data_IF_468896441329
#
_entry.id   IF_468896441329
#
_cell.length_a   1.000
_cell.length_b   1.000
_cell.length_c   1.000
_cell.angle_alpha   90.00
_cell.angle_beta   90.00
_cell.angle_gamma   90.00
#
_symmetry.space_group_name_H-M   'P 1'
#
loop_
_entity.id
_entity.type
_entity.pdbx_description
1 polymer ?
#
# COMPACT_ATOMS: atom_id res chain seq x y z
N UNK A 1 68.81 -24.16 -20.13
CA UNK A 1 67.71 -25.43 -21.00
C UNK A 1 66.59 -24.40 -20.22
N UNK A 2 65.23 -23.93 -20.82
CA UNK A 2 63.94 -24.46 -20.82
C UNK A 2 63.20 -23.40 -19.38
N UNK A 3 62.77 -22.76 -20.05
CA UNK A 3 61.45 -22.03 -19.90
C UNK A 3 60.86 -20.83 -18.59
N UNK A 4 60.48 -20.23 -18.90
CA UNK A 4 59.04 -19.23 -18.53
C UNK A 4 57.72 -20.08 -18.73
N UNK A 5 57.34 -19.76 -17.60
CA UNK A 5 55.69 -20.23 -17.39
C UNK A 5 54.90 -19.32 -16.94
N UNK A 6 54.22 -18.02 -17.09
CA UNK A 6 53.22 -17.43 -16.68
C UNK A 6 52.62 -17.85 -14.76
N UNK A 7 53.48 -16.86 -13.81
CA UNK A 7 52.55 -16.29 -12.55
C UNK A 7 52.32 -14.99 -12.70
N UNK A 8 51.77 -14.41 -13.88
CA UNK A 8 51.17 -13.24 -13.40
C UNK A 8 49.52 -12.69 -14.24
N UNK A 9 48.81 -13.76 -14.20
CA UNK A 9 47.12 -12.93 -14.95
C UNK A 9 45.94 -13.70 -13.71
N UNK A 10 46.22 -14.02 -12.86
CA UNK A 10 44.34 -14.32 -11.57
C UNK A 10 44.78 -13.44 -10.62
N UNK A 11 44.58 -12.42 -10.94
CA UNK A 11 44.10 -11.29 -9.26
C UNK A 11 43.13 -10.07 -10.13
N UNK A 12 42.56 -10.62 -10.97
CA UNK A 12 41.68 -9.65 -11.37
C UNK A 12 40.68 -9.55 -12.43
N UNK A 13 40.13 -10.57 -11.33
CA UNK A 13 38.39 -10.86 -11.91
C UNK A 13 37.31 -10.89 -11.46
N UNK A 14 37.45 -10.64 -9.95
CA UNK A 14 36.90 -11.07 -8.50
C UNK A 14 36.01 -9.50 -8.35
N UNK A 15 36.11 -8.35 -8.78
CA UNK A 15 35.66 -7.08 -8.63
C UNK A 15 34.51 -7.24 -9.78
N UNK A 16 33.13 -7.77 -9.90
CA UNK A 16 31.96 -7.53 -10.86
C UNK A 16 30.97 -8.16 -10.16
N UNK A 17 30.58 -8.46 -8.90
CA UNK A 17 29.12 -9.35 -8.41
C UNK A 17 28.86 -9.18 -7.40
N UNK A 18 28.43 -7.67 -6.97
CA UNK A 18 27.95 -7.12 -5.95
C UNK A 18 26.87 -6.19 -6.00
N UNK A 19 26.54 -5.88 -7.34
CA UNK A 19 25.32 -5.30 -7.80
C UNK A 19 23.78 -5.68 -7.69
N UNK A 20 23.72 -6.23 -6.53
CA UNK A 20 22.69 -7.57 -6.74
C UNK A 20 22.04 -7.13 -5.22
N UNK A 21 22.26 -6.47 -4.51
CA UNK A 21 21.43 -5.95 -2.96
C UNK A 21 20.81 -4.40 -2.84
N UNK A 22 21.03 -3.66 -4.05
CA UNK A 22 20.60 -2.71 -3.70
C UNK A 22 19.26 -1.64 -3.76
N UNK A 23 18.19 -2.82 -4.21
CA UNK A 23 17.03 -2.53 -3.90
C UNK A 23 16.35 -2.79 -2.52
N UNK A 24 15.99 -3.32 -1.02
CA UNK A 24 15.74 -3.52 -0.10
C UNK A 24 16.66 -1.97 0.10
N UNK A 25 17.80 -2.17 0.18
CA UNK A 25 18.73 -1.37 0.65
C UNK A 25 18.11 0.56 0.91
N UNK A 26 17.73 0.86 -0.82
CA UNK A 26 17.86 1.64 -0.91
C UNK A 26 15.91 2.50 -0.35
N UNK A 27 15.22 1.69 -0.57
CA UNK A 27 13.55 1.50 0.57
C UNK A 27 14.37 2.18 2.29
N UNK A 28 15.02 1.07 2.93
CA UNK A 28 15.53 1.46 4.46
C UNK A 28 16.09 2.81 4.31
N UNK A 29 17.02 3.08 2.86
CA UNK A 29 18.08 4.76 3.43
C UNK A 29 16.68 4.87 3.12
N UNK A 30 16.12 5.41 2.17
CA UNK A 30 15.19 6.72 2.38
C UNK A 30 14.38 6.92 3.35
N UNK A 31 13.88 5.88 4.41
CA UNK A 31 12.74 5.53 5.55
C UNK A 31 14.20 6.44 6.44
N UNK A 32 14.61 5.55 6.66
CA UNK A 32 15.56 6.44 7.44
C UNK A 32 16.02 8.05 7.34
N UNK A 33 16.45 8.00 5.88
CA UNK A 33 16.29 10.16 5.53
C UNK A 33 15.32 10.64 5.80
N UNK A 34 13.98 10.40 5.17
CA UNK A 34 12.42 10.73 5.62
C UNK A 34 12.52 10.95 7.19
N UNK A 35 12.72 9.93 8.24
CA UNK A 35 12.73 10.50 9.48
C UNK A 35 13.09 11.19 10.19
N UNK A 36 14.67 11.26 9.54
CA UNK A 36 15.79 12.15 10.13
C UNK A 36 15.17 13.75 8.77
N UNK A 37 13.93 14.23 8.92
CA UNK A 37 13.80 15.36 7.51
C UNK A 37 14.45 15.33 7.18
N UNK A 38 15.51 14.33 6.00
CA UNK A 38 16.25 14.51 4.69
C UNK A 38 14.92 14.12 3.71
N UNK A 39 13.83 14.87 3.25
CA UNK A 39 12.96 14.59 2.41
C UNK A 39 13.07 14.35 1.08
N UNK A 40 14.07 15.68 0.76
CA UNK A 40 15.28 15.90 -0.84
C UNK A 40 16.12 14.98 -0.92
N UNK A 41 16.92 14.54 0.24
CA UNK A 41 17.49 13.28 -0.25
C UNK A 41 16.62 11.90 -0.18
N UNK A 42 15.95 11.55 0.43
CA UNK A 42 14.86 10.40 0.49
C UNK A 42 14.81 10.35 -0.57
N UNK A 43 14.12 11.45 -1.72
CA UNK A 43 13.05 11.71 -3.10
C UNK A 43 14.09 11.08 -4.22
N UNK A 44 15.26 11.66 -3.89
CA UNK A 44 16.60 11.64 -5.01
C UNK A 44 16.79 9.84 -4.89
N UNK A 45 17.20 9.49 -4.08
CA UNK A 45 17.29 8.01 -4.11
C UNK A 45 16.28 7.15 -5.43
N UNK A 46 15.62 7.70 -5.91
CA UNK A 46 13.96 7.18 -6.62
C UNK A 46 14.64 7.66 -8.20
N UNK A 47 15.45 8.52 -8.20
CA UNK A 47 14.76 10.04 -9.54
C UNK A 47 15.81 9.00 -11.02
N UNK A 48 16.71 8.37 -10.54
CA UNK A 48 18.02 8.05 -11.36
C UNK A 48 17.26 6.45 -12.04
N UNK A 49 16.15 6.12 -12.12
CA UNK A 49 15.43 4.96 -13.10
C UNK A 49 15.08 5.46 -14.52
N UNK A 50 15.80 5.02 -15.19
CA UNK A 50 15.56 5.15 -17.13
C UNK A 50 13.82 4.05 -16.93
N UNK A 51 12.75 5.10 -16.59
CA UNK A 51 11.23 4.68 -16.97
C UNK A 51 11.11 4.25 -18.07
N UNK A 52 10.52 3.35 -18.77
CA UNK A 52 9.47 3.59 -19.65
C UNK A 52 7.83 3.68 -19.24
N UNK A 53 7.33 4.34 -19.07
CA UNK A 53 6.17 4.44 -18.62
C UNK A 53 5.07 3.89 -18.98
N UNK A 54 5.56 3.02 -20.88
CA UNK A 54 4.66 2.46 -21.30
C UNK A 54 4.74 0.71 -20.46
N UNK A 55 5.63 0.20 -20.78
CA UNK A 55 6.12 -0.62 -20.41
C UNK A 55 6.60 -0.77 -18.87
N UNK A 56 6.85 0.34 -18.53
CA UNK A 56 7.33 -0.08 -16.83
C UNK A 56 6.15 0.50 -15.63
N UNK A 57 4.92 1.03 -16.13
CA UNK A 57 4.23 1.78 -15.50
C UNK A 57 3.69 0.94 -14.28
N UNK A 58 3.43 -0.68 -13.78
CA UNK A 58 3.08 -1.29 -13.03
C UNK A 58 4.52 -1.09 -11.85
N UNK A 59 5.79 -1.59 -12.40
CA UNK A 59 7.02 -1.35 -11.53
C UNK A 59 7.36 -0.10 -10.65
N UNK A 60 7.39 0.60 -10.49
CA UNK A 60 7.70 1.83 -10.15
C UNK A 60 6.14 2.50 -9.23
N UNK A 61 5.63 1.79 -9.11
CA UNK A 61 4.76 2.02 -8.19
C UNK A 61 5.06 2.89 -6.59
N UNK A 62 5.47 1.49 -5.71
CA UNK A 62 6.10 2.27 -4.95
C UNK A 62 7.33 3.35 -4.81
N UNK A 63 8.15 3.16 -6.08
CA UNK A 63 9.11 4.24 -5.62
C UNK A 63 8.30 6.02 -6.04
N UNK A 64 7.22 5.84 -6.27
CA UNK A 64 6.14 6.90 -6.91
C UNK A 64 5.83 7.50 -5.88
N UNK A 65 4.83 6.46 -4.91
CA UNK A 65 4.40 6.73 -3.69
C UNK A 65 5.30 7.33 -2.67
N UNK A 66 6.95 6.79 -2.88
CA UNK A 66 7.60 7.24 -1.68
C UNK A 66 7.78 8.84 -2.12
N UNK A 67 8.18 8.85 -3.48
CA UNK A 67 8.74 10.21 -3.79
C UNK A 67 7.63 11.31 -3.61
N UNK A 68 6.20 10.94 -3.97
CA UNK A 68 5.29 11.41 -3.89
C UNK A 68 4.88 12.20 -2.24
N UNK A 69 5.35 11.44 -1.41
CA UNK A 69 5.15 10.99 0.26
C UNK A 69 6.30 12.66 0.86
N UNK A 70 7.90 12.00 0.11
CA UNK A 70 8.63 12.81 0.34
C UNK A 70 8.47 14.61 0.28
N UNK A 71 7.91 14.53 -1.09
CA UNK A 71 7.90 16.09 -1.91
C UNK A 71 6.57 16.75 -1.00
N UNK A 72 5.58 15.83 -0.66
CA UNK A 72 4.96 16.20 0.11
C UNK A 72 5.06 16.73 1.31
N UNK A 73 6.05 16.22 2.24
CA UNK A 73 6.54 16.40 3.24
C UNK A 73 7.88 17.64 3.10
N UNK A 74 8.88 17.67 2.06
CA UNK A 74 9.57 18.83 1.79
C UNK A 74 8.49 20.00 1.33
N UNK A 75 7.40 20.31 1.17
CA UNK A 75 6.02 20.82 0.58
C UNK A 75 6.52 21.39 -0.77
N UNK A 76 7.21 20.55 -1.68
CA UNK A 76 7.14 20.49 -3.26
C UNK A 76 5.79 19.85 -4.08
N UNK A 77 4.87 20.43 -3.72
CA UNK A 77 3.39 20.34 -3.66
C UNK A 77 3.19 19.74 -4.97
N UNK A 78 3.91 20.07 -6.11
CA UNK A 78 3.60 20.27 -7.47
C UNK A 78 4.96 18.38 -8.11
N UNK A 79 5.53 18.94 -7.27
CA UNK A 79 6.33 16.98 -7.57
C UNK A 79 5.54 16.40 -6.39
N UNK A 80 4.91 15.75 -5.65
CA UNK A 80 4.20 15.20 -4.57
C UNK A 80 3.27 14.48 -5.99
N UNK A 81 1.91 15.49 -6.15
CA UNK A 81 0.93 15.39 -7.11
C UNK A 81 1.73 14.68 -8.56
N UNK A 82 2.22 15.44 -8.99
CA UNK A 82 3.03 14.12 -10.42
C UNK A 82 3.63 13.12 -10.45
N UNK A 83 3.95 13.01 -8.78
CA UNK A 83 4.62 11.87 -7.97
C UNK A 83 3.27 10.58 -8.11
N UNK A 84 2.54 11.06 -7.28
CA UNK A 84 1.11 10.77 -6.79
C UNK A 84 0.77 10.53 -8.15
N UNK A 85 0.09 10.61 -9.11
CA UNK A 85 -0.03 10.66 -10.43
C UNK A 85 0.53 9.53 -11.49
N UNK A 86 1.97 9.79 -11.34
CA UNK A 86 2.31 8.35 -11.90
C UNK A 86 2.24 7.14 -11.34
N UNK A 87 2.19 7.21 -10.15
CA UNK A 87 1.69 6.22 -9.31
C UNK A 87 -0.04 5.51 -9.30
N UNK A 88 -0.17 6.27 -9.96
CA UNK A 88 -1.76 6.23 -9.99
C UNK A 88 -1.85 5.52 -11.84
N UNK A 89 -1.18 5.71 -12.58
CA UNK A 89 -0.69 5.25 -13.73
C UNK A 89 -0.92 3.84 -13.63
N UNK A 90 0.44 3.18 -12.45
CA UNK A 90 1.07 1.65 -12.33
C UNK A 90 -0.34 1.32 -11.80
N UNK A 91 -1.11 1.99 -10.92
CA UNK A 91 -2.22 1.36 -9.85
C UNK A 91 -2.95 0.98 -10.83
N UNK A 92 -3.45 1.71 -11.99
CA UNK A 92 -4.34 1.27 -12.44
C UNK A 92 -4.15 0.01 -13.89
N UNK A 93 -2.90 0.11 -14.63
CA UNK A 93 -2.48 -1.23 -15.05
C UNK A 93 -2.29 -2.68 -13.90
N UNK A 94 -1.92 -2.42 -12.79
CA UNK A 94 -2.09 -3.29 -12.50
C UNK A 94 -3.83 -4.05 -12.09
N UNK A 95 -4.54 -3.00 -11.71
CA UNK A 95 -6.19 -3.37 -11.49
C UNK A 95 -6.56 -4.45 -12.89
N UNK A 96 -6.34 -3.09 -13.93
CA UNK A 96 -6.58 -3.67 -15.33
C UNK A 96 -5.96 -5.10 -15.35
N UNK A 97 -4.85 -5.83 -15.08
CA UNK A 97 -4.32 -6.88 -15.42
C UNK A 97 -5.02 -7.95 -14.60
N UNK A 98 -5.45 -7.77 -13.37
CA UNK A 98 -6.27 -8.31 -12.19
C UNK A 98 -7.47 -8.56 -12.26
N UNK A 99 -8.19 -7.70 -13.43
CA UNK A 99 -9.51 -7.96 -13.63
C UNK A 99 -9.62 -8.74 -15.28
N UNK A 100 -8.60 -8.61 -16.11
CA UNK A 100 -8.11 -9.63 -17.06
C UNK A 100 -7.92 -11.02 -16.87
N UNK A 101 -7.65 -11.58 -15.64
CA UNK A 101 -7.39 -12.62 -14.99
C UNK A 101 -6.09 -13.02 -15.30
N UNK A 102 -5.33 -12.75 -15.48
CA UNK A 102 -4.03 -12.40 -15.47
C UNK A 102 -3.53 -12.11 -14.08
N UNK A 103 -4.06 -12.84 -13.35
CA UNK A 103 -3.62 -13.36 -11.48
C UNK A 103 -1.99 -12.89 -11.67
N UNK A 104 -1.68 -11.93 -10.60
CA UNK A 104 -0.27 -11.31 -10.51
C UNK A 104 -0.03 -13.04 -9.87
N UNK A 105 1.33 -13.08 -10.70
CA UNK A 105 2.06 -14.68 -10.35
C UNK A 105 2.48 -15.05 -9.04
N UNK A 106 1.18 -14.85 -8.06
CA UNK A 106 2.33 -14.74 -6.75
C UNK A 106 2.47 -16.39 -6.46
N UNK A 107 2.21 -17.44 -7.22
CA UNK A 107 2.13 -18.58 -7.05
C UNK A 107 3.70 -19.39 -7.70
N UNK A 108 4.25 -18.22 -8.70
CA UNK A 108 5.75 -19.06 -9.51
C UNK A 108 6.88 -18.50 -8.92
N UNK A 109 6.99 -17.12 -8.26
CA UNK A 109 7.66 -16.08 -7.83
C UNK A 109 9.05 -16.85 -6.57
N UNK A 110 8.64 -17.49 -6.11
CA UNK A 110 9.81 -18.74 -5.38
C UNK A 110 10.92 -18.98 -5.83
N UNK A 111 10.54 -19.29 -7.20
CA UNK A 111 12.62 -19.58 -8.36
C UNK A 111 13.25 -18.67 -8.79
N UNK A 112 12.36 -17.45 -9.32
CA UNK A 112 13.40 -16.45 -9.78
C UNK A 112 13.02 -15.26 -9.65
N UNK A 113 14.00 -14.40 -9.05
CA UNK A 113 14.64 -13.50 -8.82
C UNK A 113 13.62 -12.31 -7.94
N UNK A 114 13.36 -12.74 -6.63
CA UNK A 114 12.79 -11.72 -5.43
C UNK A 114 12.81 -9.82 -6.26
N UNK A 115 13.97 -9.78 -7.17
CA UNK A 115 13.72 -8.02 -7.52
C UNK A 115 12.90 -7.58 -8.91
N UNK A 116 11.91 -8.65 -9.23
CA UNK A 116 11.47 -8.26 -10.70
C UNK A 116 9.92 -8.54 -10.59
N UNK A 117 9.42 -8.62 -9.10
CA UNK A 117 7.73 -8.04 -9.12
C UNK A 117 7.23 -7.30 -8.71
N UNK A 118 6.54 -6.32 -9.46
CA UNK A 118 6.24 -4.92 -9.41
C UNK A 118 5.66 -5.36 -7.78
N UNK A 119 5.73 -3.92 -6.88
CA UNK A 119 4.94 -4.22 -5.39
C UNK A 119 3.17 -4.27 -5.36
N UNK A 120 3.08 -5.29 -4.94
CA UNK A 120 1.11 -5.45 -4.80
C UNK A 120 0.67 -4.09 -4.16
N UNK A 121 0.10 -3.52 -4.88
CA UNK A 121 -0.91 -2.29 -4.54
C UNK A 121 -2.14 -2.77 -3.26
N UNK A 122 -1.78 -2.35 -2.24
CA UNK A 122 -2.88 -1.96 -1.68
C UNK A 122 -4.28 -1.01 -1.75
N UNK A 123 -5.01 -1.68 -1.26
CA UNK A 123 -6.14 -0.46 -1.21
C UNK A 123 -6.10 0.87 -0.44
N UNK A 124 -4.88 1.03 0.84
CA UNK A 124 -4.78 1.90 1.50
C UNK A 124 -3.76 2.54 0.84
N UNK A 125 -2.98 2.10 0.04
CA UNK A 125 -2.30 2.96 -1.29
C UNK A 125 -2.98 3.45 -1.99
N UNK A 126 -3.74 3.40 -2.77
CA UNK A 126 -5.11 4.06 -3.47
C UNK A 126 -5.11 5.19 -2.82
N UNK A 127 -5.89 4.82 -1.27
CA UNK A 127 -6.94 5.83 -0.40
C UNK A 127 -6.00 7.02 -0.01
N UNK A 128 -4.88 6.38 0.43
CA UNK A 128 -3.56 7.39 0.85
C UNK A 128 -3.00 8.42 -0.55
N UNK A 129 -3.00 7.94 -1.64
CA UNK A 129 -2.54 8.78 -2.72
C UNK A 129 -3.56 9.82 -2.74
N UNK A 130 -4.31 9.44 -3.06
CA UNK A 130 -5.62 10.44 -3.51
C UNK A 130 -5.92 11.73 -2.09
N UNK A 131 -5.66 10.93 -0.74
CA UNK A 131 -5.34 11.96 -0.10
C UNK A 131 -4.48 12.91 0.29
N UNK A 132 -3.44 12.74 -0.04
CA UNK A 132 -2.31 13.56 0.07
C UNK A 132 -2.30 14.43 -1.24
N UNK A 133 -2.49 14.25 -2.16
CA UNK A 133 -3.20 14.86 -3.48
C UNK A 133 -3.82 16.39 -3.03
N UNK A 134 -5.25 15.44 -2.63
CA UNK A 134 -6.41 16.45 -2.02
C UNK A 134 -5.40 17.83 -0.56
N UNK A 135 -4.63 17.45 0.24
CA UNK A 135 -3.82 18.17 0.98
C UNK A 135 -2.51 18.66 0.30
N UNK A 136 -2.18 18.64 -1.10
CA UNK A 136 -1.21 19.09 -2.02
C UNK A 136 -1.86 19.98 -2.52
N UNK A 137 -3.16 20.04 -2.98
CA UNK A 137 -3.84 20.74 -4.23
C UNK A 137 -4.49 21.55 -2.95
N UNK A 138 -5.06 21.43 -1.39
CA UNK A 138 -5.03 22.75 -0.66
C UNK A 138 -4.28 23.64 -0.39
N UNK A 139 -3.35 22.93 -0.37
CA UNK A 139 -1.73 23.87 0.23
C UNK A 139 -1.65 24.85 -0.77
N UNK A 140 -1.87 24.31 -2.06
CA UNK A 140 -1.90 25.14 -3.51
C UNK A 140 -2.90 26.23 -3.50
N UNK A 141 -3.78 26.45 -2.73
CA UNK A 141 -4.83 27.03 -3.05
C UNK A 141 -6.02 26.69 -3.88
N UNK A 142 -5.86 25.32 -4.41
CA UNK A 142 -6.56 24.81 -5.22
C UNK A 142 -7.69 23.74 -5.15
N UNK A 143 -9.34 24.39 -4.33
CA UNK A 143 -9.83 23.81 -3.81
C UNK A 143 -10.78 22.87 -4.16
N UNK A 144 -10.81 23.73 -5.51
CA UNK A 144 -11.81 22.50 -6.56
C UNK A 144 -11.27 21.26 -7.20
N UNK A 145 -9.73 21.30 -7.09
CA UNK A 145 -8.87 20.32 -7.42
C UNK A 145 -8.87 19.03 -6.35
N UNK A 146 -9.01 19.98 -5.06
CA UNK A 146 -8.98 19.01 -3.34
C UNK A 146 -10.04 18.39 -3.45
N UNK A 147 -11.25 18.62 -3.99
CA UNK A 147 -12.47 18.00 -3.82
C UNK A 147 -12.41 17.11 -4.93
N UNK A 148 -11.79 17.08 -6.05
CA UNK A 148 -12.12 16.02 -6.73
C UNK A 148 -11.43 14.31 -6.30
N UNK A 149 -10.19 14.97 -5.90
CA UNK A 149 -9.49 13.88 -4.95
C UNK A 149 -9.78 13.58 -3.89
N UNK A 150 -10.60 14.62 -2.75
CA UNK A 150 -11.11 13.76 -1.91
C UNK A 150 -12.41 12.75 -2.08
N UNK A 151 -13.34 13.12 -3.62
CA UNK A 151 -13.97 12.45 -3.76
C UNK A 151 -13.57 10.97 -3.97
N UNK A 152 -12.62 10.77 -4.57
CA UNK A 152 -11.78 9.21 -5.59
C UNK A 152 -11.58 8.76 -4.01
N UNK A 153 -10.89 9.30 -3.31
CA UNK A 153 -10.33 9.03 -1.89
C UNK A 153 -11.59 7.59 -0.66
N UNK A 154 -12.66 9.03 -0.84
CA UNK A 154 -14.04 8.35 -0.73
C UNK A 154 -14.56 7.06 -1.40
N UNK A 155 -14.60 7.46 -2.49
CA UNK A 155 -14.96 6.40 -3.54
C UNK A 155 -14.34 4.65 -3.30
N UNK A 156 -12.71 5.15 -3.14
CA UNK A 156 -11.92 4.24 -3.01
C UNK A 156 -12.24 3.46 -1.67
N UNK A 157 -12.68 4.13 -0.53
CA UNK A 157 -12.80 3.54 0.64
C UNK A 157 -14.12 2.81 0.49
N UNK A 158 -15.54 3.20 -0.52
CA UNK A 158 -16.37 2.87 -0.85
C UNK A 158 -16.27 1.24 -1.49
N UNK A 159 -15.71 1.47 -2.17
CA UNK A 159 -14.81 0.09 -3.04
C UNK A 159 -14.32 -1.30 -2.28
N UNK A 160 -13.19 -0.43 -1.14
CA UNK A 160 -12.41 -1.18 -0.58
C UNK A 160 -13.40 -2.21 0.54
N UNK A 161 -14.76 -1.78 0.87
CA UNK A 161 -15.70 -2.24 1.77
C UNK A 161 -15.98 -3.55 1.02
N UNK A 162 -16.73 -2.81 -0.46
CA UNK A 162 -17.41 -3.81 -0.99
C UNK A 162 -16.36 -4.96 -1.74
N UNK A 163 -15.20 -4.59 -1.90
CA UNK A 163 -14.18 -5.64 -1.89
C UNK A 163 -13.62 -6.63 -0.62
N UNK A 164 -13.67 -6.21 -0.02
CA UNK A 164 -13.30 -7.07 1.42
C UNK A 164 -14.98 -8.11 2.03
N UNK A 165 -16.05 -7.27 1.88
CA UNK A 165 -17.40 -7.86 1.96
C UNK A 165 -17.28 -8.93 1.39
N UNK A 166 -17.09 -8.82 0.10
CA UNK A 166 -16.89 -10.57 -0.95
C UNK A 166 -15.98 -11.31 -0.49
N UNK A 167 -15.05 -10.47 -0.23
CA UNK A 167 -13.43 -11.28 0.35
C UNK A 167 -13.60 -13.00 1.45
N UNK A 168 -14.36 -11.55 2.64
CA UNK A 168 -14.51 -12.40 3.82
C UNK A 168 -15.95 -13.36 3.32
N UNK A 169 -17.11 -13.18 2.85
CA UNK A 169 -17.94 -13.77 2.63
C UNK A 169 -17.34 -15.52 1.96
N UNK A 170 -16.81 -15.47 0.75
CA UNK A 170 -15.73 -15.83 0.07
C UNK A 170 -15.26 -16.79 1.05
N UNK A 171 -14.52 -16.55 1.96
CA UNK A 171 -13.51 -17.23 2.47
C UNK A 171 -14.80 -17.75 3.86
N UNK A 172 -15.56 -17.72 4.25
CA UNK A 172 -16.65 -18.08 5.11
C UNK A 172 -17.07 -18.94 4.71
N UNK A 173 -17.57 -19.30 3.25
CA UNK A 173 -18.08 -20.26 2.29
C UNK A 173 -17.40 -21.05 2.07
N UNK A 174 -16.00 -21.08 1.76
CA UNK A 174 -14.72 -22.15 1.69
C UNK A 174 -14.55 -22.36 3.21
N UNK A 175 -14.48 -21.91 4.37
CA UNK A 175 -14.22 -22.60 5.86
C UNK A 175 -15.98 -23.31 5.81
N UNK A 176 -16.67 -22.90 5.48
CA UNK A 176 -17.74 -23.65 6.27
C UNK A 176 -17.89 -25.12 4.93
N UNK A 177 -17.27 -24.69 3.89
CA UNK A 177 -17.04 -26.26 2.76
C UNK A 177 -15.96 -27.06 3.51
N UNK A 178 -15.05 -26.45 4.23
CA UNK A 178 -13.95 -27.43 4.30
C UNK A 178 -14.09 -28.03 5.66
N UNK A 179 -14.91 -27.52 6.52
CA UNK A 179 -15.94 -28.09 7.68
C UNK A 179 -16.29 -29.64 7.59
N UNK A 180 -17.07 -29.50 6.28
CA UNK A 180 -18.18 -30.48 5.95
C UNK A 180 -17.42 -31.65 5.13
N UNK A 181 -16.03 -31.43 4.36
CA UNK A 181 -15.37 -32.05 4.00
C UNK A 181 -14.48 -32.86 5.10
N UNK A 182 -14.48 -34.42 5.26
CA UNK A 182 -13.85 -35.18 6.14
C UNK A 182 -12.77 -35.55 6.19
N UNK A 183 -11.90 -35.04 4.85
CA UNK A 183 -10.56 -34.88 4.56
C UNK A 183 -9.69 -33.66 5.82
N UNK A 184 -10.62 -32.76 6.22
CA UNK A 184 -10.13 -31.75 7.11
C UNK A 184 -10.41 -32.37 8.63
N UNK A 185 -11.50 -33.14 9.07
CA UNK A 185 -12.05 -33.26 10.35
C UNK A 185 -10.70 -33.27 11.31
N UNK A 186 -9.98 -33.65 11.19
CA UNK A 186 -8.54 -34.40 12.21
C UNK A 186 -8.12 -32.84 12.32
N UNK A 187 -7.49 -31.85 11.30
CA UNK A 187 -7.50 -30.38 11.44
C UNK A 187 -8.42 -29.20 12.30
N UNK A 188 -9.79 -29.72 11.61
CA UNK A 188 -10.70 -28.80 12.53
C UNK A 188 -10.90 -29.16 14.08
N UNK A 189 -10.37 -30.61 14.33
CA UNK A 189 -10.41 -30.87 15.66
C UNK A 189 -9.22 -30.09 16.46
N UNK A 190 -7.90 -30.51 15.94
CA UNK A 190 -6.80 -29.75 16.59
C UNK A 190 -7.00 -28.08 17.03
N UNK A 191 -7.27 -27.63 15.58
CA UNK A 191 -8.04 -26.18 16.13
C UNK A 191 -8.68 -26.33 17.24
N UNK A 192 -10.09 -26.69 16.89
CA UNK A 192 -10.93 -26.70 18.73
C UNK A 192 -9.92 -27.04 19.67
N UNK A 193 -8.96 -27.92 20.25
CA UNK A 193 -8.61 -28.27 20.86
C UNK A 193 -7.58 -27.25 21.45
N UNK A 194 -7.40 -26.37 20.27
CA UNK A 194 -6.89 -25.57 20.59
C UNK A 194 -6.77 -23.99 21.08
N UNK A 195 -8.13 -23.72 20.77
CA UNK A 195 -8.63 -22.74 21.04
C UNK A 195 -9.73 -22.58 23.05
N UNK A 196 -9.77 -24.20 22.81
CA UNK A 196 -9.94 -24.73 24.42
C UNK A 196 -9.18 -24.62 25.21
N UNK A 197 -7.41 -24.35 24.63
CA UNK A 197 -6.39 -24.37 25.69
C UNK A 197 -6.51 -23.16 26.69
N UNK A 198 -6.65 -23.00 27.66
CA UNK A 198 -6.97 -21.60 28.63
C UNK A 198 -6.10 -20.71 28.45
N UNK A 199 -4.85 -20.97 27.78
CA UNK A 199 -3.63 -20.11 27.60
C UNK A 199 -4.33 -19.06 26.12
N UNK A 200 -4.67 -20.23 25.15
CA UNK A 200 -5.13 -19.26 23.91
C UNK A 200 -6.30 -18.92 24.29
N UNK A 201 -7.62 -19.56 25.09
CA UNK A 201 -8.65 -18.69 25.36
C UNK A 201 -8.23 -17.10 25.73
N UNK A 202 -7.27 -16.97 26.72
CA UNK A 202 -6.45 -15.88 27.44
C UNK A 202 -6.24 -14.70 26.36
N UNK A 203 -5.39 -14.93 25.35
CA UNK A 203 -4.67 -14.68 24.64
C UNK A 203 -5.82 -14.24 23.77
N UNK A 204 -6.84 -15.17 23.19
CA UNK A 204 -8.05 -14.68 22.35
C UNK A 204 -8.79 -13.39 23.05
N UNK A 205 -8.79 -13.42 24.10
CA UNK A 205 -9.57 -12.18 24.99
C UNK A 205 -9.00 -11.18 24.90
N UNK A 206 -7.94 -11.12 25.58
CA UNK A 206 -6.97 -10.12 25.15
C UNK A 206 -6.89 -9.39 23.90
N UNK A 207 -6.56 -10.30 23.15
CA UNK A 207 -6.63 -9.43 22.00
C UNK A 207 -7.79 -9.23 21.50
N UNK A 208 -8.76 -9.44 21.34
CA UNK A 208 -10.56 -8.80 21.35
C UNK A 208 -10.61 -7.78 22.60
N UNK A 209 -10.16 -7.48 23.60
CA UNK A 209 -10.29 -6.43 24.33
C UNK A 209 -9.50 -5.18 23.48
N UNK A 210 -8.49 -5.62 23.22
CA UNK A 210 -7.09 -4.95 22.35
C UNK A 210 -7.80 -4.07 21.11
N UNK A 211 -8.72 -4.97 20.15
CA UNK A 211 -9.17 -4.20 19.06
C UNK A 211 -10.80 -3.76 19.48
N UNK A 212 -11.35 -4.20 20.76
CA UNK A 212 -12.91 -3.18 20.71
C UNK A 212 -13.34 -1.62 20.67
N UNK A 213 -12.03 -1.02 21.22
CA UNK A 213 -12.42 0.11 20.51
C UNK A 213 -11.79 0.48 19.27
N UNK A 214 -11.56 -0.62 18.12
CA UNK A 214 -10.91 -0.16 16.85
C UNK A 214 -12.23 0.16 16.08
N UNK A 215 -13.48 0.21 16.67
CA UNK A 215 -14.22 0.85 15.65
C UNK A 215 -14.30 1.88 14.66
N UNK A 216 -13.51 2.61 14.46
CA UNK A 216 -13.29 3.85 13.70
C UNK A 216 -12.55 3.00 12.70
N UNK A 217 -12.12 1.66 12.68
CA UNK A 217 -11.26 0.97 11.40
C UNK A 217 -12.33 0.22 11.07
N UNK A 218 -13.60 0.03 11.86
CA UNK A 218 -14.04 -0.95 10.54
C UNK A 218 -14.87 -0.33 9.60
N UNK A 219 -15.11 -1.73 9.06
CA UNK A 219 -15.35 -1.45 7.77
C UNK A 219 -14.15 -1.44 7.15
N UNK A 220 -12.74 -1.61 7.24
CA UNK A 220 -11.97 -1.28 6.07
C UNK A 220 -11.50 0.52 5.54
N UNK A 221 -12.36 1.09 6.56
CA UNK A 221 -12.01 2.32 6.15
C UNK A 221 -10.48 3.39 6.61
N UNK A 222 -10.08 4.77 6.20
CA UNK A 222 -9.07 5.49 6.18
C UNK A 222 -9.84 6.30 7.62
N UNK A 223 -9.83 6.80 9.07
CA UNK A 223 -10.41 7.89 9.51
C UNK A 223 -9.83 9.03 9.21
N UNK A 224 -8.32 9.10 9.11
CA UNK A 224 -7.66 10.33 8.72
C UNK A 224 -8.77 10.46 7.31
N UNK A 225 -8.53 9.94 6.30
CA UNK A 225 -9.36 10.50 5.04
C UNK A 225 -10.48 10.67 4.87
N UNK A 226 -11.47 10.20 5.67
CA UNK A 226 -13.11 10.52 6.13
C UNK A 226 -13.16 11.82 6.88
N UNK A 227 -12.10 11.88 7.79
CA UNK A 227 -12.23 12.73 8.96
C UNK A 227 -12.04 14.54 7.60
N UNK A 228 -10.80 14.28 6.90
CA UNK A 228 -10.55 15.20 5.80
C UNK A 228 -11.38 15.31 5.04
N UNK A 229 -12.02 14.35 4.61
CA UNK A 229 -13.02 14.55 4.03
C UNK A 229 -14.41 15.27 3.82
N UNK A 230 -14.55 14.88 5.92
CA UNK A 230 -15.86 15.48 6.02
C UNK A 230 -15.58 17.26 6.54
N UNK A 231 -13.82 17.27 6.97
CA UNK A 231 -14.01 18.80 7.35
C UNK A 231 -13.39 19.43 6.51
N UNK A 232 -13.38 18.84 4.56
CA UNK A 232 -13.11 20.12 3.84
C UNK A 232 -14.58 20.24 3.54
N UNK A 233 -15.75 19.60 3.11
CA UNK A 233 -17.15 19.52 3.21
C UNK A 233 -17.70 20.63 3.86
N UNK A 234 -17.12 21.05 5.33
CA UNK A 234 -17.76 21.36 6.23
C UNK A 234 -17.48 22.87 6.15
N UNK A 235 -16.03 23.30 5.58
CA UNK A 235 -15.22 24.40 5.60
C UNK A 235 -15.75 25.17 3.83
N UNK A 236 -15.67 23.98 2.67
CA UNK A 236 -15.62 24.41 1.34
C UNK A 236 -17.16 23.69 0.77
N UNK A 237 -18.43 23.80 1.66
CA UNK A 237 -19.08 22.71 1.00
C UNK A 237 -20.28 23.91 0.34
N UNK A 238 -20.68 23.55 -0.88
CA UNK A 238 -21.70 24.53 -1.66
C UNK A 238 -23.09 24.36 -1.26
N UNK A 239 -23.50 23.14 -0.84
CA UNK A 239 -25.49 23.29 -0.88
C UNK A 239 -25.29 22.50 0.47
N UNK A 240 -26.54 21.82 1.16
CA UNK A 240 -27.14 21.38 2.22
C UNK A 240 -26.87 19.75 1.65
N UNK A 241 -26.18 19.14 0.83
CA UNK A 241 -26.36 18.01 1.01
C UNK A 241 -24.62 18.01 0.75
N UNK A 242 -23.73 18.62 1.07
CA UNK A 242 -22.06 18.83 1.41
C UNK A 242 -22.16 19.07 2.96
N UNK A 243 -23.14 19.57 3.53
CA UNK A 243 -22.93 19.96 5.03
C UNK A 243 -23.37 18.60 5.32
N UNK A 244 -24.37 18.07 5.03
CA UNK A 244 -24.93 16.69 5.90
C UNK A 244 -23.88 15.68 5.73
N UNK A 245 -23.12 15.37 4.16
CA UNK A 245 -22.41 14.50 4.20
C UNK A 245 -21.43 14.95 5.19
N UNK A 246 -20.82 16.26 5.25
CA UNK A 246 -19.82 16.36 6.60
C UNK A 246 -20.10 15.90 7.79
N UNK A 247 -21.43 16.24 8.35
CA UNK A 247 -21.78 15.63 9.37
C UNK A 247 -21.83 14.07 10.03
N UNK A 248 -22.23 13.54 8.78
CA UNK A 248 -22.12 11.77 8.52
C UNK A 248 -21.08 11.33 8.50
N UNK A 249 -20.13 11.75 7.71
CA UNK A 249 -18.52 11.45 7.81
C UNK A 249 -18.23 11.99 9.11
N UNK A 250 -17.75 12.78 9.98
CA UNK A 250 -17.80 13.28 11.00
C UNK A 250 -17.53 12.06 12.12
N UNK A 251 -19.23 12.08 12.05
CA UNK A 251 -19.68 10.82 13.09
C UNK A 251 -19.28 9.61 12.48
N UNK A 252 -18.84 8.87 11.64
CA UNK A 252 -18.35 7.79 11.08
C UNK A 252 -16.87 7.67 12.00
N UNK A 253 -16.03 8.82 11.61
CA UNK A 253 -14.75 8.66 12.76
C UNK A 253 -14.90 9.07 14.31
N UNK A 254 -15.97 9.23 14.92
CA UNK A 254 -16.37 9.30 16.11
C UNK A 254 -17.31 8.60 16.66
N UNK A 255 -17.16 7.24 16.20
CA UNK A 255 -18.21 6.14 16.79
C UNK A 255 -16.59 5.61 17.59
N UNK A 256 -16.62 5.67 18.88
CA UNK A 256 -15.98 5.20 20.06
C UNK A 256 -17.17 4.95 21.21
#
# INVERSE_FOLDING_TARGET
MKKTVLFASLASSSLLFLSGCATPERYGASATMFEQGQYGPARELFKDQKRNPEKDGDKYVLDDLIVGAASHAAMDFDAAIAAFDSAETGIKAQDEALLAGKGVAQASAILSNDNSLPYPVQQYDKIMANTYKAIDQLAKGEVDAARVELNRAGERQRMCKVHFAKLIQKQEEEAAAAKRDAKFADAFKIVEQSLANPETEKNVEAYRAMTEDWGSYADFMNPFTTFLRGLFLALYGEDASDYEEACRLMRQCHAV
#
